data_IF_356574017535
#
_entry.id   IF_356574017535
#
_cell.length_a   1.000
_cell.length_b   1.000
_cell.length_c   1.000
_cell.angle_alpha   90.00
_cell.angle_beta   90.00
_cell.angle_gamma   90.00
#
_symmetry.space_group_name_H-M   'P 1'
#
loop_
_entity.id
_entity.type
_entity.pdbx_description
1 polymer ?
#
# COMPACT_ATOMS: atom_id res chain seq x y z
N UNK A 1 26.75 -15.36 -24.34
CA UNK A 1 28.38 -15.79 -24.16
C UNK A 1 28.97 -14.63 -23.22
N UNK A 2 29.83 -15.45 -22.48
CA UNK A 2 30.46 -14.90 -21.07
C UNK A 2 31.40 -13.45 -21.62
N UNK A 3 31.39 -12.65 -20.65
CA UNK A 3 32.92 -11.95 -21.10
C UNK A 3 32.31 -10.17 -20.33
N UNK A 4 33.79 -9.74 -20.04
CA UNK A 4 33.82 -8.09 -19.56
C UNK A 4 32.42 -7.26 -20.33
N UNK A 5 32.07 -6.38 -18.80
CA UNK A 5 30.75 -5.55 -19.29
C UNK A 5 32.01 -4.26 -18.97
N UNK A 6 31.20 -2.89 -19.34
CA UNK A 6 31.79 -1.68 -19.29
C UNK A 6 32.22 -1.47 -17.89
N UNK A 7 33.03 -1.27 -18.22
CA UNK A 7 33.91 -0.61 -16.21
C UNK A 7 33.12 0.60 -15.83
N UNK A 8 32.63 0.72 -15.01
CA UNK A 8 32.05 2.12 -13.93
C UNK A 8 33.12 3.05 -13.45
N UNK A 9 33.00 4.04 -13.22
CA UNK A 9 33.82 5.17 -12.81
C UNK A 9 33.09 5.91 -12.28
N UNK A 10 33.39 6.43 -11.00
CA UNK A 10 32.58 7.37 -9.98
C UNK A 10 33.30 7.75 -9.59
N UNK A 11 33.49 9.15 -9.35
CA UNK A 11 34.64 9.93 -8.35
C UNK A 11 33.37 10.87 -7.59
N UNK A 12 33.58 10.85 -5.91
CA UNK A 12 33.11 11.19 -5.11
C UNK A 12 33.74 11.44 -3.93
N UNK A 13 33.31 12.82 -2.61
CA UNK A 13 34.14 12.78 -1.34
C UNK A 13 34.78 11.76 -1.00
N UNK A 14 34.59 10.35 -1.64
CA UNK A 14 35.09 9.54 -0.75
C UNK A 14 36.79 8.48 -1.92
N UNK A 15 36.82 9.45 -2.86
CA UNK A 15 37.89 9.09 -3.90
C UNK A 15 37.20 8.71 -5.15
N UNK A 16 38.13 7.69 -5.95
CA UNK A 16 37.52 7.49 -7.12
C UNK A 16 37.23 5.77 -6.52
N UNK A 17 35.87 5.42 -7.64
CA UNK A 17 35.57 4.34 -7.12
C UNK A 17 35.83 3.35 -8.77
N UNK A 18 36.04 2.70 -8.88
CA UNK A 18 36.23 1.88 -10.13
C UNK A 18 35.63 0.49 -10.19
N UNK A 19 34.26 0.02 -10.83
CA UNK A 19 33.92 -1.61 -10.72
C UNK A 19 34.08 -2.29 -12.18
N UNK A 20 34.85 -3.26 -12.31
CA UNK A 20 35.07 -4.09 -13.64
C UNK A 20 34.08 -5.13 -13.32
N UNK A 21 32.62 -5.11 -14.12
CA UNK A 21 31.87 -6.49 -14.06
C UNK A 21 32.50 -7.48 -15.00
N UNK A 22 32.17 -9.03 -14.61
CA UNK A 22 32.26 -9.79 -15.49
C UNK A 22 31.52 -10.57 -15.50
N UNK A 23 30.41 -10.44 -16.95
CA UNK A 23 29.02 -11.43 -17.31
C UNK A 23 29.73 -12.99 -17.07
N UNK A 24 28.67 -13.83 -16.59
CA UNK A 24 28.77 -15.43 -17.01
C UNK A 24 28.00 -15.65 -17.15
N UNK A 25 27.26 -15.94 -18.35
CA UNK A 25 26.36 -17.32 -19.00
C UNK A 25 26.33 -18.17 -18.67
N UNK A 26 26.02 -18.70 -17.81
CA UNK A 26 25.90 -19.63 -17.05
C UNK A 26 24.73 -21.18 -18.04
N UNK A 27 24.22 -20.36 -17.98
CA UNK A 27 22.94 -21.40 -18.90
C UNK A 27 21.91 -20.68 -19.57
N UNK A 28 20.90 -20.99 -20.53
CA UNK A 28 19.80 -20.02 -21.07
C UNK A 28 19.04 -19.55 -19.90
N UNK A 29 19.00 -19.76 -18.77
CA UNK A 29 17.79 -19.36 -17.51
C UNK A 29 18.74 -19.31 -16.14
N UNK A 30 19.99 -19.25 -16.42
CA UNK A 30 20.75 -18.95 -15.04
C UNK A 30 22.12 -18.01 -15.61
N UNK A 31 21.84 -16.81 -14.70
CA UNK A 31 23.25 -16.13 -15.42
C UNK A 31 23.90 -15.51 -13.66
N UNK A 32 25.23 -15.20 -14.00
CA UNK A 32 25.54 -14.52 -12.74
C UNK A 32 26.65 -13.19 -13.31
N UNK A 33 26.97 -12.21 -12.73
CA UNK A 33 27.78 -11.00 -12.64
C UNK A 33 28.83 -11.14 -11.39
N UNK A 34 29.85 -10.84 -11.92
CA UNK A 34 30.79 -10.96 -10.59
C UNK A 34 31.46 -9.40 -10.93
N UNK A 35 31.32 -8.43 -9.69
CA UNK A 35 31.96 -7.17 -10.23
C UNK A 35 33.00 -6.40 -9.07
N UNK A 36 34.05 -7.52 -9.03
CA UNK A 36 35.48 -6.67 -8.65
C UNK A 36 35.38 -4.72 -8.60
N UNK A 37 35.71 -4.52 -7.48
CA UNK A 37 36.33 -2.87 -7.08
C UNK A 37 37.09 -2.21 -6.37
N UNK A 38 37.23 -0.79 -6.66
CA UNK A 38 38.20 -0.61 -5.57
C UNK A 38 37.69 0.92 -5.31
N UNK A 39 37.45 1.46 -4.24
CA UNK A 39 37.28 2.75 -3.72
C UNK A 39 38.72 3.15 -3.13
N UNK A 40 38.88 4.18 -3.85
CA UNK A 40 40.89 4.65 -3.37
C UNK A 40 41.06 4.99 -1.63
N UNK A 41 39.73 5.71 -1.30
CA UNK A 41 39.40 5.72 0.18
C UNK A 41 39.13 5.00 0.94
N UNK A 42 38.37 4.10 1.01
CA UNK A 42 38.16 2.85 1.21
C UNK A 42 38.44 1.65 1.11
N UNK A 43 38.87 0.37 -0.30
CA UNK A 43 39.32 -0.25 0.31
C UNK A 43 39.00 -0.67 -1.09
N UNK A 44 38.79 -2.70 -1.10
CA UNK A 44 38.60 -3.45 -2.17
C UNK A 44 37.50 -3.76 -1.83
N UNK A 45 36.34 -3.83 -2.80
CA UNK A 45 35.23 -4.55 -2.23
C UNK A 45 34.69 -5.35 -3.77
N UNK A 46 33.70 -6.41 -3.04
CA UNK A 46 33.53 -7.60 -4.41
C UNK A 46 31.59 -7.54 -4.62
N UNK A 47 31.26 -7.26 -5.56
CA UNK A 47 30.06 -7.51 -5.88
C UNK A 47 29.57 -8.75 -6.65
N UNK A 48 28.43 -9.11 -6.18
CA UNK A 48 28.22 -10.30 -7.06
C UNK A 48 26.88 -10.37 -7.54
N UNK A 49 26.10 -10.75 -8.30
CA UNK A 49 24.63 -10.87 -8.65
C UNK A 49 24.32 -12.50 -9.40
N UNK A 50 23.44 -12.89 -8.87
CA UNK A 50 22.71 -14.17 -9.70
C UNK A 50 21.50 -14.29 -9.98
N UNK A 51 21.04 -14.26 -11.46
CA UNK A 51 19.62 -14.74 -11.80
C UNK A 51 19.62 -16.34 -12.09
N UNK A 52 18.21 -16.21 -11.86
CA UNK A 52 17.83 -17.37 -12.09
C UNK A 52 15.82 -17.48 -12.50
N UNK A 53 15.95 -18.27 -14.01
CA UNK A 53 14.64 -18.10 -14.22
C UNK A 53 14.04 -19.70 -14.87
N UNK A 54 12.64 -20.29 -14.28
CA UNK A 54 12.42 -21.71 -14.06
C UNK A 54 10.98 -21.42 -14.82
N UNK A 55 10.22 -22.56 -15.10
CA UNK A 55 9.32 -22.22 -16.16
C UNK A 55 8.16 -21.84 -14.49
N UNK A 56 8.59 -22.40 -12.91
CA UNK A 56 7.57 -22.08 -11.98
C UNK A 56 8.59 -21.31 -10.81
N UNK A 57 9.17 -20.34 -11.18
CA UNK A 57 10.23 -19.75 -9.94
C UNK A 57 10.83 -19.00 -10.93
N UNK A 58 11.06 -17.83 -10.71
CA UNK A 58 12.49 -17.14 -10.70
C UNK A 58 12.77 -15.90 -9.44
N UNK A 59 14.33 -15.24 -9.83
CA UNK A 59 14.56 -14.75 -8.76
C UNK A 59 15.74 -14.13 -8.72
N UNK A 60 16.19 -13.12 -8.04
CA UNK A 60 17.41 -13.00 -7.43
C UNK A 60 18.59 -12.83 -6.75
N UNK A 61 19.31 -13.51 -6.13
CA UNK A 61 20.66 -13.03 -5.21
C UNK A 61 21.44 -11.56 -5.65
N UNK A 62 21.50 -10.90 -4.84
CA UNK A 62 22.80 -9.79 -5.15
C UNK A 62 23.24 -9.55 -3.91
N UNK A 63 24.75 -9.53 -4.23
CA UNK A 63 25.68 -9.02 -2.62
C UNK A 63 26.51 -8.31 -3.14
N UNK A 64 26.90 -7.45 -2.25
CA UNK A 64 28.10 -6.21 -2.32
C UNK A 64 28.87 -6.67 -0.66
N UNK A 65 30.34 -7.23 -1.12
CA UNK A 65 31.19 -7.17 0.40
C UNK A 65 32.39 -6.28 0.04
N UNK A 66 32.81 -5.59 1.38
CA UNK A 66 33.73 -4.99 1.67
C UNK A 66 34.57 -5.49 3.14
N UNK A 67 35.75 -6.23 3.12
CA UNK A 67 36.13 -6.77 3.61
C UNK A 67 36.85 -5.79 4.70
N UNK A 68 37.25 -4.80 4.57
CA UNK A 68 38.04 -3.56 5.04
C UNK A 68 38.08 -2.58 4.73
N UNK A 69 37.06 -1.56 5.44
CA UNK A 69 36.72 -0.15 5.06
C UNK A 69 37.17 0.43 5.97
N UNK A 70 38.63 1.50 5.57
CA UNK A 70 39.48 2.02 5.78
C UNK A 70 38.52 3.32 6.25
N UNK A 71 37.63 3.92 5.93
CA UNK A 71 37.09 5.33 6.81
C UNK A 71 36.05 5.23 7.77
N UNK A 72 35.15 3.56 7.97
CA UNK A 72 34.34 3.36 8.88
C UNK A 72 34.93 2.28 10.07
N UNK A 73 34.69 2.64 11.11
CA UNK A 73 35.01 1.45 12.37
C UNK A 73 34.28 0.19 11.91
N UNK A 74 33.39 0.09 11.18
CA UNK A 74 32.88 -0.67 10.84
C UNK A 74 33.95 -1.97 10.11
N UNK A 75 34.22 -2.70 10.21
CA UNK A 75 35.63 -3.57 8.86
C UNK A 75 34.13 -4.30 8.05
N UNK A 76 34.41 -5.51 8.19
CA UNK A 76 33.36 -5.80 7.27
C UNK A 76 31.80 -5.53 6.66
N UNK A 77 32.22 -4.49 5.92
CA UNK A 77 30.48 -4.09 5.37
C UNK A 77 29.98 -5.17 3.89
N UNK A 78 28.62 -5.18 4.26
CA UNK A 78 27.83 -5.95 3.82
C UNK A 78 26.43 -5.20 3.18
N UNK A 79 26.04 -5.85 1.95
CA UNK A 79 24.46 -5.64 1.17
C UNK A 79 24.04 -6.88 0.97
N UNK A 80 22.69 -7.75 0.87
CA UNK A 80 22.32 -8.47 0.50
C UNK A 80 21.10 -8.53 0.23
N UNK A 81 20.90 -9.09 -0.57
CA UNK A 81 19.23 -8.64 -1.45
C UNK A 81 18.87 -10.01 -2.09
N UNK A 82 18.47 -11.04 -1.80
CA UNK A 82 17.33 -12.14 -2.02
C UNK A 82 15.99 -11.85 -2.33
N UNK A 83 15.46 -11.29 -3.74
CA UNK A 83 13.68 -11.54 -4.39
C UNK A 83 13.67 -13.01 -5.29
N UNK A 84 12.44 -13.81 -4.80
CA UNK A 84 12.33 -14.66 -5.02
C UNK A 84 11.39 -15.09 -5.29
N UNK A 85 10.33 -15.71 -6.40
CA UNK A 85 8.43 -15.77 -6.93
C UNK A 85 8.42 -17.31 -6.90
N UNK A 86 8.06 -18.11 -6.80
CA UNK A 86 7.15 -19.13 -6.78
C UNK A 86 6.05 -19.69 -6.88
N UNK A 87 5.52 -20.39 -8.08
CA UNK A 87 4.78 -20.95 -8.46
C UNK A 87 4.53 -21.92 -8.15
N UNK A 88 4.11 -22.68 -6.68
CA UNK A 88 4.28 -24.19 -6.59
C UNK A 88 2.48 -24.88 -7.39
N UNK A 89 1.71 -24.38 -7.09
CA UNK A 89 0.62 -25.32 -7.97
C UNK A 89 0.04 -24.17 -8.60
N UNK A 90 -1.06 -24.26 -9.55
CA UNK A 90 -1.84 -23.41 -10.42
C UNK A 90 -2.69 -22.53 -9.32
N UNK A 91 -3.00 -22.79 -8.00
CA UNK A 91 -3.61 -21.82 -7.10
C UNK A 91 -2.84 -21.53 -6.02
N UNK A 92 -1.69 -21.96 -5.89
CA UNK A 92 -0.45 -21.54 -4.86
C UNK A 92 0.78 -21.04 -5.45
N UNK A 93 1.32 -19.85 -4.89
CA UNK A 93 2.01 -18.95 -4.82
C UNK A 93 2.68 -18.07 -3.82
N UNK A 94 4.09 -18.05 -3.78
CA UNK A 94 4.85 -17.04 -3.08
C UNK A 94 5.92 -16.88 -3.62
N UNK A 95 6.46 -16.23 -2.62
CA UNK A 95 7.92 -15.52 -2.89
C UNK A 95 8.42 -14.94 -1.41
N UNK A 96 9.76 -14.50 -1.53
CA UNK A 96 10.69 -14.27 -0.89
C UNK A 96 11.39 -12.37 -0.92
N UNK A 97 11.72 -11.59 -0.38
CA UNK A 97 12.00 -10.50 -0.18
C UNK A 97 12.73 -10.04 0.88
N UNK A 98 14.29 -10.15 0.47
CA UNK A 98 14.83 -9.83 1.67
C UNK A 98 16.58 -8.91 1.21
N UNK A 99 16.08 -7.85 2.60
CA UNK A 99 16.90 -6.89 2.26
C UNK A 99 17.92 -6.32 3.38
N UNK A 100 18.98 -6.62 3.46
CA UNK A 100 19.89 -6.46 4.54
C UNK A 100 21.14 -5.73 4.15
N UNK A 101 21.54 -5.21 5.26
CA UNK A 101 23.21 -4.09 5.20
C UNK A 101 23.69 -4.35 6.47
N UNK A 102 25.05 -4.81 6.43
CA UNK A 102 25.34 -4.94 8.11
C UNK A 102 25.78 -4.06 9.23
N UNK A 103 25.76 -2.49 8.75
CA UNK A 103 25.14 -1.57 10.06
C UNK A 103 24.27 -0.43 9.33
N UNK A 104 24.09 0.19 10.13
CA UNK A 104 23.32 1.54 9.85
C UNK A 104 23.75 2.75 8.89
N UNK A 105 25.08 2.51 8.70
CA UNK A 105 25.91 4.04 7.92
C UNK A 105 25.77 3.43 6.71
N UNK A 106 25.75 2.05 6.37
CA UNK A 106 26.19 1.61 5.05
C UNK A 106 25.74 1.99 4.02
N UNK A 107 24.25 2.74 4.02
CA UNK A 107 23.25 3.16 2.98
C UNK A 107 23.63 4.73 2.90
N UNK A 108 24.56 5.70 3.84
CA UNK A 108 25.00 7.18 3.73
C UNK A 108 26.51 6.66 3.37
N UNK A 109 26.96 5.87 3.54
CA UNK A 109 28.21 5.74 2.80
C UNK A 109 28.44 5.38 1.16
N UNK A 110 27.23 4.78 0.99
CA UNK A 110 28.14 3.82 -0.38
C UNK A 110 26.76 4.58 -1.34
N UNK A 111 25.99 5.06 -0.62
CA UNK A 111 24.19 5.37 -1.84
C UNK A 111 24.21 6.77 -1.46
N UNK A 112 23.07 7.62 -2.60
CA UNK A 112 22.89 8.84 -2.56
C UNK A 112 22.07 9.31 -1.51
N UNK A 113 21.61 10.35 -1.26
CA UNK A 113 20.60 11.29 -0.48
C UNK A 113 19.15 10.66 -0.79
N UNK A 114 18.80 10.74 -1.76
CA UNK A 114 17.55 10.18 -2.23
C UNK A 114 17.21 8.52 -2.16
N UNK A 115 18.68 7.56 -1.82
CA UNK A 115 18.47 6.39 -1.73
C UNK A 115 18.25 6.01 0.42
N UNK A 116 18.59 6.75 0.74
CA UNK A 116 18.50 6.50 2.24
C UNK A 116 17.40 7.38 2.43
N UNK A 117 16.35 8.40 1.94
CA UNK A 117 15.25 8.82 2.23
C UNK A 117 14.85 7.14 1.80
N UNK A 118 14.49 6.34 0.97
CA UNK A 118 13.76 5.31 0.31
C UNK A 118 13.95 4.31 1.12
N UNK A 119 14.44 4.27 1.31
CA UNK A 119 15.46 2.91 2.29
C UNK A 119 15.59 2.66 3.84
N UNK A 120 15.27 3.29 4.33
CA UNK A 120 14.93 3.59 5.80
C UNK A 120 14.98 2.18 6.69
N UNK A 121 13.41 1.87 5.88
CA UNK A 121 12.92 0.18 6.23
C UNK A 121 12.91 -0.79 5.54
N UNK A 122 14.61 -1.79 5.79
CA UNK A 122 14.95 -2.99 4.57
C UNK A 122 13.84 -3.96 4.67
N UNK A 123 13.29 -4.06 3.87
CA UNK A 123 12.08 -5.35 4.02
C UNK A 123 12.49 -6.51 3.93
N UNK A 124 12.05 -7.65 4.84
CA UNK A 124 12.73 -9.41 5.12
C UNK A 124 10.87 -9.81 5.41
N UNK A 125 10.82 -10.32 3.93
CA UNK A 125 9.38 -10.53 3.87
C UNK A 125 9.68 -12.27 3.41
N UNK A 126 8.72 -13.00 3.84
CA UNK A 126 8.10 -13.86 3.01
C UNK A 126 6.78 -14.38 2.98
N UNK A 127 5.97 -14.51 1.51
CA UNK A 127 4.54 -14.93 1.55
C UNK A 127 4.28 -15.72 1.01
N UNK A 128 2.93 -16.28 1.01
CA UNK A 128 2.17 -16.94 0.34
C UNK A 128 0.79 -16.82 -0.25
N UNK A 129 0.31 -17.01 -0.79
CA UNK A 129 -1.08 -16.66 -1.59
C UNK A 129 -1.38 -17.75 -2.34
N UNK A 130 -2.59 -18.44 -2.22
CA UNK A 130 -3.98 -19.00 -2.40
C UNK A 130 -4.90 -18.60 -2.90
N UNK A 131 -5.74 -19.03 -4.36
CA UNK A 131 -6.92 -18.67 -4.76
C UNK A 131 -7.63 -19.72 -4.89
N UNK A 132 -8.58 -20.19 -5.25
CA UNK A 132 -9.44 -21.13 -4.68
C UNK A 132 -10.64 -21.15 -4.58
N UNK A 133 -11.63 -21.92 -4.94
CA UNK A 133 -13.08 -21.75 -5.25
C UNK A 133 -13.10 -22.86 -4.00
N UNK A 134 -14.28 -22.56 -3.19
CA UNK A 134 -15.02 -23.21 -2.02
C UNK A 134 -16.49 -22.26 -2.03
N UNK A 135 -17.33 -23.89 -1.95
CA UNK A 135 -18.76 -23.39 -1.25
C UNK A 135 -19.19 -22.73 -2.62
N UNK A 136 -19.15 -23.05 -3.77
CA UNK A 136 -19.44 -21.67 -4.81
C UNK A 136 -19.12 -20.46 -4.98
N UNK A 137 -18.03 -20.05 -4.25
CA UNK A 137 -18.01 -18.84 -3.76
C UNK A 137 -16.03 -18.88 -4.46
N UNK A 138 -15.12 -17.79 -4.55
CA UNK A 138 -13.78 -17.68 -4.54
C UNK A 138 -13.12 -17.23 -3.44
N UNK A 139 -12.36 -18.00 -2.92
CA UNK A 139 -11.38 -18.22 -1.57
C UNK A 139 -10.30 -17.43 -1.89
N UNK A 140 -9.31 -16.28 -1.38
CA UNK A 140 -8.44 -15.92 -1.71
C UNK A 140 -7.19 -16.01 -0.01
N UNK A 141 -6.49 -16.53 0.22
CA UNK A 141 -5.61 -16.32 1.09
C UNK A 141 -4.42 -15.56 1.14
N UNK A 142 -3.71 -15.25 2.28
CA UNK A 142 -2.37 -14.80 1.97
C UNK A 142 -2.29 -15.15 3.16
N UNK A 143 -0.60 -15.37 3.49
CA UNK A 143 0.10 -15.96 4.55
C UNK A 143 1.42 -15.16 4.72
N UNK A 144 1.76 -14.51 5.51
CA UNK A 144 3.06 -13.41 5.80
C UNK A 144 3.91 -13.71 6.97
N UNK A 145 5.39 -13.81 6.51
CA UNK A 145 6.25 -13.01 8.17
C UNK A 145 6.85 -11.75 7.11
N UNK A 146 6.86 -10.90 7.99
CA UNK A 146 7.77 -9.60 7.61
C UNK A 146 8.16 -9.03 8.64
N UNK A 147 9.86 -8.65 8.83
CA UNK A 147 10.45 -7.86 9.45
C UNK A 147 11.25 -7.18 8.73
N UNK A 148 11.31 -5.74 9.51
CA UNK A 148 12.12 -4.94 8.79
C UNK A 148 13.41 -4.78 9.60
N UNK A 149 14.85 -4.35 8.76
CA UNK A 149 16.18 -3.89 9.62
C UNK A 149 15.95 -2.64 9.07
N UNK A 150 15.41 -1.60 10.30
CA UNK A 150 15.49 -0.63 10.50
C UNK A 150 16.94 0.45 10.87
N UNK A 151 17.28 1.43 9.81
CA UNK A 151 18.19 2.55 9.72
C UNK A 151 18.21 3.39 10.92
N UNK A 152 19.08 3.81 11.51
CA UNK A 152 19.33 5.21 12.28
C UNK A 152 19.15 6.19 11.30
N UNK A 153 18.42 7.58 11.59
CA UNK A 153 18.79 8.77 11.02
C UNK A 153 20.45 8.89 11.50
N UNK A 154 20.97 10.09 11.12
CA UNK A 154 22.04 11.00 11.35
C UNK A 154 22.33 11.14 12.98
N UNK A 155 21.42 11.22 13.94
CA UNK A 155 21.20 11.37 14.90
C UNK A 155 20.82 10.49 15.46
N UNK A 156 20.80 9.19 15.44
CA UNK A 156 20.59 7.92 15.88
C UNK A 156 19.29 7.42 16.56
N UNK A 157 17.91 8.15 15.91
CA UNK A 157 17.04 8.05 15.76
C UNK A 157 16.67 6.83 14.79
N UNK A 158 15.39 5.66 15.39
CA UNK A 158 15.14 4.93 14.99
C UNK A 158 13.51 5.00 15.10
N UNK A 159 12.40 5.08 14.24
CA UNK A 159 11.11 4.36 13.72
C UNK A 159 10.83 3.11 13.30
N UNK A 160 11.01 2.27 13.88
CA UNK A 160 10.79 0.88 13.96
C UNK A 160 9.50 0.44 13.46
N UNK A 161 8.70 0.06 12.46
CA UNK A 161 7.24 -0.79 12.08
C UNK A 161 7.35 -2.21 12.72
N UNK A 162 6.22 -2.51 13.82
CA UNK A 162 5.90 -3.53 13.75
C UNK A 162 6.43 -4.48 12.92
N UNK A 163 7.26 -5.94 13.54
CA UNK A 163 7.11 -7.22 12.83
C UNK A 163 5.56 -7.65 12.56
N UNK A 164 5.57 -8.31 11.49
CA UNK A 164 4.01 -9.31 11.40
C UNK A 164 4.95 -11.11 11.61
N UNK A 165 4.33 -11.65 12.37
CA UNK A 165 5.11 -12.31 13.16
C UNK A 165 4.46 -13.69 13.16
N UNK A 166 2.77 -14.61 12.38
CA UNK A 166 2.66 -14.45 11.52
C UNK A 166 1.30 -13.59 11.27
N UNK A 167 0.42 -12.70 9.92
CA UNK A 167 -0.46 -12.70 9.26
C UNK A 167 -1.37 -13.50 8.46
N UNK A 168 -1.87 -14.14 8.87
CA UNK A 168 -3.39 -14.88 7.78
C UNK A 168 -4.31 -14.04 7.37
N UNK A 169 -4.78 -13.45 6.46
CA UNK A 169 -5.91 -13.00 5.63
C UNK A 169 -6.62 -14.09 5.13
N UNK A 170 -7.90 -13.94 4.75
CA UNK A 170 -8.85 -14.48 4.20
C UNK A 170 -9.61 -14.11 3.80
N UNK A 171 -10.25 -14.01 2.46
CA UNK A 171 -11.68 -13.44 1.82
C UNK A 171 -12.70 -14.10 0.99
N UNK A 172 -13.31 -14.76 1.39
CA UNK A 172 -14.16 -15.75 0.88
C UNK A 172 -15.75 -14.51 -0.10
N UNK A 173 -15.72 -14.42 -1.26
CA UNK A 173 -16.70 -14.11 -1.86
C UNK A 173 -17.97 -14.59 -2.31
N UNK A 174 -18.59 -14.71 -2.39
CA UNK A 174 -19.87 -15.23 -3.38
C UNK A 174 -21.02 -14.93 -3.87
N UNK A 175 -20.82 -14.47 -4.96
CA UNK A 175 -22.58 -13.77 -5.94
C UNK A 175 -23.89 -14.93 -5.62
N UNK A 176 -24.81 -13.99 -5.48
CA UNK A 176 -25.96 -14.77 -5.19
C UNK A 176 -27.09 -14.00 -5.68
N UNK A 177 -27.52 -13.90 -7.09
CA UNK A 177 -28.42 -12.91 -8.22
C UNK A 177 -27.48 -11.33 -7.66
N UNK A 178 -28.47 -10.42 -7.53
CA UNK A 178 -28.13 -9.13 -7.32
C UNK A 178 -26.93 -9.06 -6.14
N UNK A 179 -26.94 -10.21 -5.35
CA UNK A 179 -26.16 -9.90 -4.15
C UNK A 179 -24.66 -10.45 -3.98
N UNK A 180 -24.01 -9.90 -3.26
CA UNK A 180 -23.07 -10.67 -3.38
C UNK A 180 -22.63 -10.84 -1.27
N UNK A 181 -22.39 -12.03 -1.17
CA UNK A 181 -21.25 -12.06 -0.23
C UNK A 181 -20.25 -12.43 0.24
N UNK A 182 -19.56 -11.53 1.50
CA UNK A 182 -18.39 -11.18 1.34
C UNK A 182 -17.75 -11.40 2.86
N UNK A 183 -16.81 -12.45 3.13
CA UNK A 183 -16.65 -12.82 4.51
C UNK A 183 -15.14 -12.20 4.38
N UNK A 184 -14.41 -11.48 5.20
CA UNK A 184 -12.86 -10.77 5.34
C UNK A 184 -12.75 -11.38 6.81
N UNK A 185 -11.45 -12.39 7.03
CA UNK A 185 -11.07 -12.85 8.26
C UNK A 185 -9.77 -12.56 7.93
N UNK A 186 -8.94 -12.48 9.32
CA UNK A 186 -7.43 -11.96 9.61
C UNK A 186 -6.87 -12.40 10.96
N UNK A 187 -6.24 -13.21 10.94
CA UNK A 187 -5.50 -12.73 12.36
C UNK A 187 -3.90 -12.66 11.96
N UNK A 188 -3.55 -11.53 13.04
CA UNK A 188 -2.20 -10.83 12.83
C UNK A 188 -1.39 -10.95 14.39
N UNK A 189 0.09 -11.11 14.59
CA UNK A 189 1.10 -11.31 15.55
C UNK A 189 1.73 -10.31 14.81
N UNK A 190 1.51 -8.86 15.53
CA UNK A 190 2.37 -7.63 16.00
C UNK A 190 3.79 -8.02 17.07
N UNK A 191 4.63 -7.52 16.90
CA UNK A 191 5.83 -7.02 17.91
C UNK A 191 6.72 -6.42 17.88
N UNK A 192 6.94 -5.90 18.57
CA UNK A 192 8.26 -4.78 18.59
C UNK A 192 8.91 -5.03 19.92
N UNK A 193 9.91 -4.31 19.87
CA UNK A 193 11.35 -4.27 21.58
C UNK A 193 10.69 -3.18 22.15
N UNK A 194 10.36 -2.30 21.73
CA UNK A 194 10.09 -1.45 22.51
C UNK A 194 8.65 -0.79 22.16
N UNK A 195 7.74 -1.35 21.97
CA UNK A 195 6.09 -0.82 22.11
C UNK A 195 5.61 -2.18 22.50
N UNK A 196 4.24 -2.21 22.73
CA UNK A 196 3.31 -3.23 23.24
C UNK A 196 2.91 -4.22 21.89
N UNK A 197 3.56 -5.21 22.28
CA UNK A 197 3.16 -6.72 21.24
C UNK A 197 1.72 -7.16 21.17
N UNK A 198 0.95 -7.81 20.49
CA UNK A 198 0.01 -8.40 20.83
C UNK A 198 -0.68 -8.87 19.56
N UNK A 199 -1.82 -9.87 20.00
CA UNK A 199 -2.16 -10.62 18.31
C UNK A 199 -3.74 -9.64 17.98
N UNK A 200 -3.78 -9.82 16.83
CA UNK A 200 -5.23 -9.37 16.75
C UNK A 200 -5.94 -10.14 15.75
N UNK A 201 -7.21 -10.38 15.92
CA UNK A 201 -8.02 -11.25 14.52
C UNK A 201 -9.25 -10.17 14.69
N UNK A 202 -9.68 -10.44 13.23
CA UNK A 202 -10.50 -9.65 13.00
C UNK A 202 -11.33 -10.49 11.93
N UNK A 203 -12.42 -10.80 11.90
CA UNK A 203 -13.73 -10.77 11.15
C UNK A 203 -14.62 -9.95 10.58
N UNK A 204 -15.30 -9.69 9.27
CA UNK A 204 -16.11 -8.43 8.58
C UNK A 204 -16.99 -9.51 7.54
N UNK A 205 -18.06 -9.78 7.66
CA UNK A 205 -19.11 -10.64 6.98
C UNK A 205 -19.74 -9.27 6.65
N UNK A 206 -20.15 -8.92 5.53
CA UNK A 206 -20.88 -8.24 4.29
C UNK A 206 -21.92 -8.58 3.94
N UNK A 207 -22.96 -8.11 2.98
CA UNK A 207 -23.45 -8.23 2.37
C UNK A 207 -23.69 -7.02 1.38
N UNK A 208 -23.67 -6.70 0.15
CA UNK A 208 -23.51 -6.39 -0.80
C UNK A 208 -24.23 -6.50 -1.64
N UNK A 209 -25.63 -5.20 -2.41
CA UNK A 209 -26.68 -5.45 -3.55
C UNK A 209 -26.05 -4.82 -4.37
N UNK A 210 -26.38 -5.10 -5.74
CA UNK A 210 -26.27 -4.36 -6.95
C UNK A 210 -27.71 -4.49 -7.87
N UNK A 211 -27.94 -3.18 -7.77
CA UNK A 211 -29.34 -2.99 -8.70
C UNK A 211 -29.59 -1.79 -9.58
N UNK A 212 -28.54 -2.42 -10.42
CA UNK A 212 -28.61 -1.27 -11.64
C UNK A 212 -29.52 -1.14 -13.29
N UNK A 213 -29.43 -0.81 -13.79
CA UNK A 213 -29.99 -0.33 -14.95
C UNK A 213 -28.89 0.44 -15.98
N UNK A 214 -29.60 0.74 -17.16
CA UNK A 214 -28.55 1.31 -18.27
C UNK A 214 -28.67 2.95 -17.45
N UNK A 215 -29.24 3.47 -16.79
CA UNK A 215 -29.21 4.81 -16.28
C UNK A 215 -28.69 5.44 -15.01
N UNK A 216 -28.35 4.31 -14.18
CA UNK A 216 -27.83 4.38 -12.75
C UNK A 216 -27.79 3.30 -12.15
N UNK A 217 -27.48 3.11 -10.96
CA UNK A 217 -27.51 1.83 -9.44
C UNK A 217 -28.07 2.24 -8.50
N UNK A 218 -28.26 1.80 -7.51
CA UNK A 218 -28.22 1.21 -5.93
C UNK A 218 -27.31 0.39 -5.41
N UNK A 219 -27.00 0.76 -4.90
CA UNK A 219 -25.58 -0.50 -3.96
C UNK A 219 -25.95 -0.27 -2.59
N UNK A 220 -26.94 -0.86 -2.00
CA UNK A 220 -26.70 -0.86 -0.67
C UNK A 220 -25.78 -2.03 -0.01
N UNK A 221 -25.03 -1.87 0.69
CA UNK A 221 -24.13 -2.84 2.01
C UNK A 221 -24.51 -3.10 3.13
N UNK A 222 -24.89 -4.31 3.78
CA UNK A 222 -25.01 -4.20 5.59
C UNK A 222 -23.49 -5.13 5.60
N UNK A 223 -22.81 -5.06 6.97
CA UNK A 223 -21.73 -5.59 7.54
C UNK A 223 -21.59 -5.66 8.75
N UNK A 224 -20.22 -6.05 9.30
CA UNK A 224 -20.51 -6.30 10.72
C UNK A 224 -18.89 -6.99 11.42
N UNK A 225 -17.98 -5.55 11.03
CA UNK A 225 -16.26 -5.59 11.47
C UNK A 225 -16.46 -5.92 13.36
N UNK A 226 -16.02 -6.95 13.66
CA UNK A 226 -15.44 -7.35 14.36
C UNK A 226 -14.03 -7.66 14.56
N UNK A 227 -13.30 -6.91 16.19
CA UNK A 227 -11.66 -7.05 16.11
C UNK A 227 -12.18 -7.77 17.73
N UNK A 228 -10.88 -9.04 17.99
CA UNK A 228 -10.45 -9.61 19.07
C UNK A 228 -9.12 -9.13 19.38
N UNK A 229 -8.69 -8.61 20.60
CA UNK A 229 -7.07 -7.98 20.51
C UNK A 229 -6.73 -9.25 21.94
N UNK A 230 -5.92 -9.73 21.97
CA UNK A 230 -5.01 -10.05 22.89
C UNK A 230 -3.36 -9.82 23.06
N UNK A 231 -2.78 -9.13 23.97
CA UNK A 231 -2.13 -7.79 24.38
C UNK A 231 -0.94 -8.46 25.24
N UNK A 232 -0.17 -8.03 25.12
CA UNK A 232 1.03 -8.49 26.09
C UNK A 232 1.45 -7.72 27.38
N UNK A 233 1.97 -8.37 28.05
CA UNK A 233 2.64 -7.30 29.56
C UNK A 233 3.65 -6.77 28.69
N UNK A 234 3.60 -5.31 28.89
CA UNK A 234 4.21 -3.95 28.59
C UNK A 234 4.67 -2.90 29.57
N UNK A 235 5.93 -2.68 29.93
CA UNK A 235 5.93 -1.18 30.36
C UNK A 235 5.55 -1.23 32.06
N UNK A 236 5.38 -2.73 32.64
CA UNK A 236 4.78 -2.91 34.20
C UNK A 236 3.52 -2.95 34.05
N UNK A 237 2.79 -2.98 33.46
CA UNK A 237 1.13 -3.31 32.68
C UNK A 237 1.03 -4.74 32.54
N UNK A 238 -0.19 -5.51 33.00
CA UNK A 238 -0.33 -7.02 32.76
C UNK A 238 -0.40 -7.09 31.22
N UNK A 239 -0.56 -8.15 30.60
CA UNK A 239 -1.50 -8.45 29.02
C UNK A 239 -2.87 -8.32 29.67
N UNK A 240 -3.89 -7.97 28.53
CA UNK A 240 -5.13 -8.21 28.68
C UNK A 240 -5.34 -8.16 27.43
N UNK A 241 -7.14 -8.57 26.92
CA UNK A 241 -7.92 -8.49 26.08
C UNK A 241 -8.57 -7.41 25.81
N UNK A 242 -9.31 -7.20 24.75
CA UNK A 242 -10.07 -6.37 24.02
C UNK A 242 -10.70 -6.65 22.96
N UNK A 243 -11.59 -6.00 22.72
CA UNK A 243 -12.85 -6.36 21.65
C UNK A 243 -13.61 -5.14 20.78
N UNK A 244 -13.86 -5.21 19.86
CA UNK A 244 -14.97 -3.64 19.31
C UNK A 244 -15.56 -4.68 17.85
N UNK A 245 -16.69 -4.31 18.05
CA UNK A 245 -17.80 -4.86 16.95
C UNK A 245 -18.48 -3.44 16.67
N UNK A 246 -18.49 -3.10 15.47
CA UNK A 246 -19.10 -2.39 15.01
C UNK A 246 -19.99 -2.53 13.56
N UNK A 247 -21.50 -2.20 13.45
CA UNK A 247 -22.42 -2.46 12.45
C UNK A 247 -22.17 -1.12 11.57
N UNK A 248 -21.94 -1.95 10.25
CA UNK A 248 -21.69 -0.51 8.85
C UNK A 248 -22.58 -1.15 8.06
N UNK A 249 -23.00 0.09 7.66
CA UNK A 249 -24.08 0.11 6.64
C UNK A 249 -24.26 1.18 5.74
N UNK A 250 -23.85 1.03 4.36
CA UNK A 250 -23.82 2.48 3.61
C UNK A 250 -24.82 1.87 1.70
N UNK A 251 -25.05 3.42 1.43
CA UNK A 251 -25.96 2.95 0.25
C UNK A 251 -24.59 3.81 -1.06
N UNK A 252 -24.31 3.08 -1.78
CA UNK A 252 -24.07 4.05 -2.68
C UNK A 252 -24.37 4.23 -4.13
N UNK A 253 -25.11 5.06 -4.65
CA UNK A 253 -26.05 4.96 -5.66
C UNK A 253 -24.97 6.30 -6.80
N UNK A 254 -25.56 6.24 -7.78
CA UNK A 254 -25.30 7.07 -9.12
C UNK A 254 -26.65 6.82 -10.13
N UNK A 255 -26.31 7.92 -11.17
CA UNK A 255 -27.07 8.13 -12.46
C UNK A 255 -25.96 7.97 -13.92
N UNK A 256 -26.77 7.98 -14.77
CA UNK A 256 -25.64 8.65 -15.82
C UNK A 256 -26.32 9.29 -16.87
N UNK A 257 -25.96 10.29 -17.21
CA UNK A 257 -26.53 11.00 -18.55
C UNK A 257 -25.54 11.59 -19.27
N UNK A 258 -26.17 10.96 -21.12
CA UNK A 258 -25.20 11.05 -21.86
C UNK A 258 -25.48 12.35 -23.05
N UNK A 259 -24.45 13.33 -23.23
CA UNK A 259 -24.70 13.93 -24.71
C UNK A 259 -23.52 13.59 -25.87
N UNK A 260 -24.28 13.78 -26.73
CA UNK A 260 -23.10 13.92 -27.66
C UNK A 260 -22.39 15.27 -27.59
N UNK A 261 -21.75 16.13 -27.79
CA UNK A 261 -20.48 17.40 -27.79
C UNK A 261 -19.51 17.34 -28.85
N UNK A 262 -19.18 18.72 -29.49
CA UNK A 262 -18.35 18.99 -30.58
C UNK A 262 -17.34 19.77 -29.53
N UNK A 263 -16.33 19.46 -29.76
CA UNK A 263 -14.68 19.68 -29.38
C UNK A 263 -13.57 19.97 -30.49
N UNK A 264 -13.16 20.98 -31.03
CA UNK A 264 -12.46 21.16 -31.63
C UNK A 264 -12.09 20.48 -32.74
N UNK A 265 -14.16 20.39 -33.50
CA UNK A 265 -14.08 20.27 -34.63
C UNK A 265 -14.01 18.93 -34.34
N UNK A 266 -14.21 17.36 -33.51
CA UNK A 266 -14.33 16.70 -33.45
C UNK A 266 -15.72 15.92 -32.34
N UNK A 267 -16.31 15.45 -32.84
CA UNK A 267 -17.37 14.52 -32.25
C UNK A 267 -16.76 13.86 -30.65
N UNK A 268 -17.71 13.65 -29.79
CA UNK A 268 -17.28 13.12 -28.68
C UNK A 268 -18.82 12.94 -27.34
N UNK A 269 -18.83 11.84 -26.93
CA UNK A 269 -19.77 11.47 -25.79
C UNK A 269 -19.26 11.90 -24.44
N UNK A 270 -20.14 12.78 -23.77
CA UNK A 270 -19.74 13.29 -22.42
C UNK A 270 -20.98 12.88 -21.68
N UNK A 271 -20.55 11.89 -20.86
CA UNK A 271 -21.38 11.60 -19.59
C UNK A 271 -21.05 12.45 -18.79
N UNK A 272 -22.32 12.70 -17.90
CA UNK A 272 -22.36 13.45 -16.68
C UNK A 272 -23.15 12.74 -15.55
N UNK A 273 -22.06 12.17 -14.26
CA UNK A 273 -22.41 10.97 -13.98
C UNK A 273 -22.13 11.64 -11.98
N UNK A 274 -23.78 12.28 -11.73
CA UNK A 274 -24.08 12.51 -10.36
C UNK A 274 -24.09 10.78 -9.43
N UNK A 275 -23.03 11.26 -8.28
CA UNK A 275 -23.02 10.09 -7.26
C UNK A 275 -23.16 10.89 -5.63
N UNK A 276 -24.23 10.17 -5.05
CA UNK A 276 -24.74 10.00 -3.58
C UNK A 276 -23.82 8.43 -3.01
N UNK A 277 -23.29 8.90 -1.93
CA UNK A 277 -22.81 8.42 -1.12
C UNK A 277 -23.44 8.05 0.46
N UNK A 278 -24.27 7.35 0.72
CA UNK A 278 -24.41 6.98 2.71
C UNK A 278 -23.56 6.52 3.04
N UNK A 279 -23.26 6.60 4.12
CA UNK A 279 -22.04 6.29 5.18
C UNK A 279 -22.64 5.83 6.60
N UNK A 280 -22.76 4.71 7.50
CA UNK A 280 -23.23 4.36 8.69
C UNK A 280 -22.53 3.88 9.25
N UNK A 281 -21.59 4.30 10.36
CA UNK A 281 -20.77 4.00 11.30
C UNK A 281 -21.10 3.99 12.88
N UNK A 282 -21.49 2.83 13.39
CA UNK A 282 -22.09 3.74 15.05
C UNK A 282 -20.40 4.37 15.69
N UNK A 283 -20.78 5.12 16.25
CA UNK A 283 -19.47 5.98 17.40
C UNK A 283 -19.34 5.26 18.50
N UNK A 284 -17.99 4.66 18.40
CA UNK A 284 -17.65 4.06 19.82
C UNK A 284 -16.10 4.24 20.27
N UNK A 285 -16.29 4.75 21.33
CA UNK A 285 -14.40 5.45 21.55
C UNK A 285 -13.31 3.66 21.37
N UNK A 286 -12.56 3.64 21.19
CA UNK A 286 -11.37 2.77 20.98
C UNK A 286 -10.08 3.58 21.00
N UNK A 287 -9.67 4.39 22.54
CA UNK A 287 -8.76 4.51 22.92
C UNK A 287 -8.44 3.27 24.25
N UNK A 288 -8.82 2.34 24.41
CA UNK A 288 -8.73 1.08 24.83
C UNK A 288 -8.02 0.24 24.18
N UNK A 289 -7.90 0.36 22.46
CA UNK A 289 -7.62 -0.36 21.75
C UNK A 289 -6.07 0.13 21.16
N UNK A 290 -5.23 -0.95 20.64
CA UNK A 290 -3.38 -0.62 20.45
C UNK A 290 -3.79 -0.18 18.88
N UNK A 291 -2.72 0.92 18.65
CA UNK A 291 -2.93 0.79 17.06
C UNK A 291 -1.54 0.47 16.22
N UNK A 292 -1.32 -0.87 15.90
CA UNK A 292 -0.06 -1.63 15.15
C UNK A 292 0.06 -0.96 13.63
N UNK A 293 -1.76 -0.71 12.90
CA UNK A 293 -1.09 -0.64 11.52
C UNK A 293 -2.44 0.32 10.56
N UNK A 294 -3.33 1.49 11.67
CA UNK A 294 -3.69 2.00 11.04
C UNK A 294 -2.72 3.31 11.26
N UNK A 295 -3.45 3.68 9.63
CA UNK A 295 -3.02 5.77 9.79
C UNK A 295 -4.19 6.27 8.55
N UNK A 296 -4.17 7.21 8.70
CA UNK A 296 -4.41 8.37 8.47
C UNK A 296 -4.57 8.61 6.41
N UNK A 297 -5.52 8.33 6.05
CA UNK A 297 -5.74 8.21 4.34
C UNK A 297 -5.75 9.65 4.00
N UNK A 298 -5.00 9.88 2.58
CA UNK A 298 -5.29 11.29 2.36
C UNK A 298 -6.60 12.00 2.18
N UNK A 299 -7.07 12.71 2.36
CA UNK A 299 -8.75 13.25 1.97
C UNK A 299 -8.74 13.46 0.20
N UNK A 300 -9.32 12.68 -0.47
CA UNK A 300 -8.84 12.73 -1.76
C UNK A 300 -10.56 12.46 -2.59
N UNK A 301 -10.46 12.70 -3.32
CA UNK A 301 -11.44 12.50 -4.41
C UNK A 301 -12.65 11.14 -3.99
N UNK A 302 -11.33 10.44 -4.15
CA UNK A 302 -11.64 8.66 -3.83
C UNK A 302 -12.48 8.86 -2.80
N UNK A 303 -11.58 9.43 -1.55
CA UNK A 303 -12.27 9.28 -0.03
C UNK A 303 -13.86 9.43 0.62
N UNK A 304 -13.91 10.53 -0.85
CA UNK A 304 -15.55 10.40 -0.31
C UNK A 304 -16.65 9.35 -0.24
N UNK A 305 -15.99 8.29 -0.91
CA UNK A 305 -17.03 7.38 -1.23
C UNK A 305 -16.33 6.11 -0.38
N UNK A 306 -15.65 6.09 0.22
CA UNK A 306 -14.54 5.02 1.09
C UNK A 306 -15.51 4.69 2.96
N UNK A 307 -15.54 3.95 2.95
CA UNK A 307 -16.16 3.45 4.36
C UNK A 307 -15.87 3.66 5.49
N UNK A 308 -14.12 3.40 5.38
CA UNK A 308 -13.33 3.85 6.40
C UNK A 308 -12.25 4.45 5.89
N UNK A 309 -11.96 5.70 6.52
CA UNK A 309 -11.08 6.88 6.47
C UNK A 309 -9.76 6.45 6.63
N UNK A 310 -9.38 4.97 7.59
CA UNK A 310 -7.97 4.83 7.94
C UNK A 310 -7.88 3.70 7.15
N UNK A 311 -6.32 3.42 7.10
CA UNK A 311 -5.83 1.70 6.94
C UNK A 311 -5.91 1.16 8.28
N UNK A 312 -5.56 0.29 7.48
CA UNK A 312 -5.41 -1.33 8.88
C UNK A 312 -6.40 -1.60 8.77
N UNK A 313 -6.52 -2.14 10.01
CA UNK A 313 -7.63 -2.70 10.87
C UNK A 313 -8.13 -2.07 12.58
N UNK A 314 -6.82 -1.24 13.07
CA UNK A 314 -7.03 -0.97 14.23
C UNK A 314 -8.26 0.40 14.44
N UNK A 315 -7.75 0.99 13.77
CA UNK A 315 -9.24 2.11 13.73
C UNK A 315 -9.83 2.16 12.79
N UNK A 316 -11.36 2.30 13.15
CA UNK A 316 -12.87 2.60 12.34
C UNK A 316 -13.24 4.58 12.53
N UNK A 317 -13.06 4.81 11.61
CA UNK A 317 -14.07 5.71 12.26
C UNK A 317 -15.57 5.83 12.33
N UNK A 318 -16.05 6.84 12.83
CA UNK A 318 -17.43 6.70 13.40
C UNK A 318 -18.03 7.58 11.82
N UNK A 319 -19.69 6.96 11.11
CA UNK A 319 -19.79 7.69 10.20
C UNK A 319 -21.42 8.16 10.39
N UNK A 320 -21.71 9.11 9.75
CA UNK A 320 -23.05 9.17 9.70
C UNK A 320 -23.31 10.57 8.73
N UNK A 321 -22.85 10.19 7.36
CA UNK A 321 -22.53 11.22 6.47
C UNK A 321 -22.73 10.72 5.53
N UNK A 322 -23.46 12.15 4.43
CA UNK A 322 -24.04 12.18 3.24
C UNK A 322 -22.71 12.75 2.45
N UNK A 323 -21.67 11.86 1.15
CA UNK A 323 -21.08 12.52 -0.06
C UNK A 323 -21.53 12.60 -1.38
N UNK A 324 -21.61 13.62 -1.59
CA UNK A 324 -22.03 14.20 -3.08
C UNK A 324 -20.99 14.63 -4.06
N UNK A 325 -21.17 13.35 -5.36
CA UNK A 325 -19.86 14.07 -6.20
C UNK A 325 -20.76 14.40 -7.71
N UNK A 326 -20.59 14.94 -8.44
CA UNK A 326 -20.35 15.36 -10.03
C UNK A 326 -19.09 14.98 -11.21
N UNK A 327 -19.39 13.84 -11.87
CA UNK A 327 -18.26 13.62 -12.66
C UNK A 327 -18.47 13.48 -13.86
N UNK A 328 -17.71 14.50 -14.92
CA UNK A 328 -17.73 13.98 -16.06
C UNK A 328 -16.74 13.26 -17.10
N UNK A 329 -16.89 13.10 -18.14
CA UNK A 329 -15.49 12.16 -19.02
C UNK A 329 -16.05 13.08 -20.40
N UNK A 330 -14.81 12.84 -21.02
CA UNK A 330 -14.76 13.20 -22.61
C UNK A 330 -14.39 12.21 -23.30
N UNK A 331 -15.45 11.56 -23.75
CA UNK A 331 -15.11 9.87 -24.79
C UNK A 331 -15.09 9.98 -26.12
N UNK A 332 -13.78 9.69 -26.69
CA UNK A 332 -13.87 8.69 -27.82
C UNK A 332 -15.34 8.20 -28.38
N UNK A 333 -16.14 8.58 -29.58
CA UNK A 333 -17.34 8.07 -29.45
C UNK A 333 -17.17 6.50 -30.94
N UNK A 334 -15.74 6.41 -31.01
CA UNK A 334 -15.35 5.20 -32.35
C UNK A 334 -14.85 4.23 -31.01
N UNK A 335 -14.22 4.75 -30.24
CA UNK A 335 -13.06 3.96 -30.01
C UNK A 335 -13.33 3.68 -28.24
N UNK A 336 -13.77 4.51 -27.58
CA UNK A 336 -14.31 4.33 -26.37
C UNK A 336 -12.98 5.07 -25.03
N UNK A 337 -12.30 5.61 -26.12
CA UNK A 337 -10.98 5.73 -25.31
C UNK A 337 -11.23 7.47 -24.36
N UNK A 338 -10.79 7.43 -23.22
CA UNK A 338 -11.35 8.71 -22.57
C UNK A 338 -10.08 9.53 -22.61
N UNK A 339 -10.91 11.10 -22.97
CA UNK A 339 -9.85 11.50 -23.19
C UNK A 339 -9.42 12.69 -21.65
N UNK A 340 -10.73 13.09 -21.57
CA UNK A 340 -10.50 13.67 -20.01
C UNK A 340 -11.49 13.68 -19.17
N UNK A 341 -11.05 13.62 -17.68
CA UNK A 341 -11.85 13.01 -16.53
C UNK A 341 -11.95 14.09 -15.60
N UNK A 342 -12.91 15.07 -15.71
CA UNK A 342 -12.98 15.84 -14.43
C UNK A 342 -14.05 15.54 -13.30
N UNK A 343 -14.26 16.02 -11.63
CA UNK A 343 -15.04 15.69 -11.06
C UNK A 343 -15.17 16.48 -10.13
N UNK A 344 -15.70 17.08 -8.93
CA UNK A 344 -16.33 17.19 -8.00
C UNK A 344 -16.81 16.77 -6.51
N UNK A 345 -16.98 17.19 -5.79
CA UNK A 345 -17.32 16.74 -4.20
C UNK A 345 -17.44 17.15 -3.17
N UNK A 346 -18.22 17.04 -1.88
CA UNK A 346 -18.14 17.20 -0.57
C UNK A 346 -18.84 16.15 0.47
N UNK A 347 -18.51 16.41 1.31
CA UNK A 347 -19.21 15.08 2.22
C UNK A 347 -19.50 16.12 3.11
N UNK A 348 -21.07 15.55 3.62
CA UNK A 348 -22.05 16.23 4.17
C UNK A 348 -22.18 15.46 5.86
N UNK A 349 -21.99 15.99 6.95
CA UNK A 349 -22.06 15.12 8.56
C UNK A 349 -23.26 15.68 9.12
N UNK A 350 -24.02 14.32 8.94
CA UNK A 350 -25.33 14.12 9.73
C UNK A 350 -25.22 14.51 11.29
N UNK A 351 -24.32 13.21 11.00
CA UNK A 351 -23.76 13.09 12.68
C UNK A 351 -22.28 14.09 12.66
N UNK A 352 -21.96 14.87 13.79
CA UNK A 352 -20.46 15.52 13.64
C UNK A 352 -19.43 14.77 14.58
N UNK A 353 -19.73 13.58 15.22
CA UNK A 353 -18.91 12.78 16.10
C UNK A 353 -17.65 12.02 15.22
N UNK A 354 -16.45 11.72 15.46
CA UNK A 354 -15.08 11.35 14.59
C UNK A 354 -14.26 10.45 15.86
N UNK A 355 -14.18 9.47 15.83
CA UNK A 355 -13.11 8.60 16.09
C UNK A 355 -11.61 9.05 15.50
N UNK A 356 -10.75 9.44 16.16
CA UNK A 356 -9.36 10.28 16.22
C UNK A 356 -8.88 8.83 15.98
N UNK A 357 -7.13 9.30 15.32
CA UNK A 357 -6.13 8.04 15.55
C UNK A 357 -6.03 7.47 16.86
N UNK A 358 -5.80 7.89 17.49
CA UNK A 358 -5.54 7.45 19.36
C UNK A 358 -6.76 6.95 19.33
N UNK A 359 -8.12 6.93 19.08
CA UNK A 359 -8.68 6.54 19.66
C UNK A 359 -9.81 7.04 20.33
N UNK A 360 -9.89 7.98 20.80
CA UNK A 360 -10.24 9.21 21.10
C UNK A 360 -12.04 9.72 19.66
N UNK A 361 -13.23 10.01 20.78
CA UNK A 361 -13.81 10.63 20.27
C UNK A 361 -13.98 12.13 19.94
N UNK A 362 -13.76 12.83 18.96
CA UNK A 362 -13.97 14.35 18.93
C UNK A 362 -15.22 14.42 18.13
N UNK A 363 -14.89 16.02 17.98
CA UNK A 363 -16.26 16.40 16.88
C UNK A 363 -15.64 16.94 15.82
N UNK A 364 -16.04 16.91 14.50
CA UNK A 364 -15.90 17.98 13.56
C UNK A 364 -16.77 19.47 13.76
N UNK A 365 -15.69 20.72 13.42
CA UNK A 365 -15.79 21.69 13.67
C UNK A 365 -17.11 22.47 12.63
N UNK A 366 -17.12 21.32 11.61
CA UNK A 366 -18.50 21.94 10.49
C UNK A 366 -19.06 20.55 9.79
N UNK A 367 -20.30 20.81 9.64
CA UNK A 367 -21.31 20.08 9.03
C UNK A 367 -20.80 19.16 7.77
N UNK A 368 -19.49 20.08 7.10
CA UNK A 368 -20.08 19.74 5.82
C UNK A 368 -18.02 19.52 5.73
N UNK A 369 -17.28 19.13 4.48
CA UNK A 369 -15.91 18.96 4.36
C UNK A 369 -15.76 19.85 3.83
N UNK A 370 -14.13 20.02 3.33
CA UNK A 370 -13.78 20.92 2.26
C UNK A 370 -13.92 20.44 0.59
N UNK A 371 -14.58 20.86 -0.23
CA UNK A 371 -14.84 20.71 -1.73
C UNK A 371 -13.10 19.84 -2.12
N UNK A 372 -13.40 18.86 -2.92
CA UNK A 372 -12.56 17.91 -3.41
C UNK A 372 -12.84 17.78 -4.90
N UNK A 373 -11.94 18.41 -6.08
CA UNK A 373 -11.86 18.00 -7.21
C UNK A 373 -10.69 17.85 -7.77
N UNK A 374 -11.01 16.92 -9.01
CA UNK A 374 -9.81 16.72 -9.99
C UNK A 374 -10.02 17.21 -11.06
N UNK A 375 -9.07 16.95 -12.19
CA UNK A 375 -8.75 17.20 -13.42
C UNK A 375 -8.01 15.92 -14.22
N UNK A 376 -8.09 15.30 -14.96
CA UNK A 376 -6.94 13.90 -15.72
C UNK A 376 -7.38 13.78 -17.02
N UNK A 377 -6.59 13.85 -17.39
CA UNK A 377 -6.52 13.35 -18.95
C UNK A 377 -5.46 13.70 -19.74
N UNK A 378 -5.27 13.23 -21.29
CA UNK A 378 -4.43 13.36 -22.14
C UNK A 378 -5.07 14.15 -23.15
N UNK A 379 -5.22 15.44 -23.21
CA UNK A 379 -5.95 16.74 -24.32
C UNK A 379 -5.18 16.16 -25.66
N UNK A 380 -3.76 15.65 -25.83
CA UNK A 380 -2.89 15.57 -26.88
C UNK A 380 -2.04 14.08 -26.37
N UNK A 381 -1.67 13.82 -28.04
CA UNK A 381 -0.58 12.91 -27.46
C UNK A 381 0.78 13.35 -26.74
N UNK A 382 0.99 14.64 -26.70
CA UNK A 382 1.98 15.19 -25.72
C UNK A 382 1.88 15.85 -24.58
N UNK A 383 0.62 15.96 -24.51
CA UNK A 383 0.02 16.98 -23.82
C UNK A 383 -1.51 16.24 -22.55
N UNK A 384 -0.77 16.32 -21.38
CA UNK A 384 -1.60 15.24 -20.54
C UNK A 384 -1.79 16.33 -18.94
N UNK A 385 -3.07 16.49 -18.34
CA UNK A 385 -3.06 16.76 -17.38
C UNK A 385 -3.03 15.95 -16.46
N UNK A 386 -3.06 15.99 -14.92
CA UNK A 386 -3.25 15.40 -13.59
C UNK A 386 -3.27 16.30 -12.40
N UNK A 387 -4.29 16.39 -12.13
CA UNK A 387 -4.34 17.86 -11.00
C UNK A 387 -5.78 17.48 -10.22
N UNK A 388 -5.59 17.51 -9.02
CA UNK A 388 -6.09 17.74 -7.67
C UNK A 388 -6.48 18.36 -7.12
N UNK A 389 -7.95 19.46 -6.86
CA UNK A 389 -7.95 20.34 -6.31
C UNK A 389 -8.75 20.20 -5.03
N UNK A 390 -7.96 21.04 -4.07
CA UNK A 390 -8.81 20.86 -2.36
C UNK A 390 -8.75 22.29 -2.08
N UNK A 391 -10.23 23.00 -2.02
CA UNK A 391 -10.68 23.91 -1.67
C UNK A 391 -11.15 24.02 -0.09
N UNK A 392 -10.64 24.86 0.76
CA UNK A 392 -11.03 25.19 1.86
C UNK A 392 -11.88 26.59 1.93
N UNK A 393 -12.79 26.69 2.44
CA UNK A 393 -13.78 27.64 2.31
C UNK A 393 -13.63 28.82 3.66
N UNK A 394 -12.36 28.21 4.38
CA UNK A 394 -11.72 29.58 5.53
C UNK A 394 -10.94 30.58 5.22
N UNK A 395 -10.01 30.06 4.32
CA UNK A 395 -8.95 30.89 3.52
C UNK A 395 -9.32 31.80 2.78
N UNK A 396 -10.71 32.06 2.39
CA UNK A 396 -11.19 32.90 1.67
C UNK A 396 -11.89 34.04 2.68
N UNK A 397 -11.72 34.52 3.60
CA UNK A 397 -12.15 35.75 4.34
C UNK A 397 -10.92 36.07 4.97
#
# INVERSE_FOLDING_TARGET
>A
KSGLLVPTLKISSDGVEVETPYYLNLAPNYDATITPGIITGRGVQLGAQFRYLQPTYAGRIQGKWMPDDRRSEHNNRAHLIWQHQQQFTPTLSGGIDYNQVSDNDYYRDFYGRDDIASNVNLNRQAWLNHNTRLWGGTLDSYATVQKYQTLANSDGYKTEPYAIMPRFSTRWQKPLGNAQINVFGQYTRFEHDEKQSGSRFVVYPSVKWDFHNQWGYIRPKIGVHTSYYDLDSFDGASGRTTSRTLPIFNIDSGMTFERRTRLFSNNYIQPLEPRLFYNYIHTKTQNDLPNFDSSENSFSYDQLFRENLYSGNDRINSANSISTAVQTRILNPETGAELLRAGMGQKFYIKNDNVLLDGSVSRYQRNRSDWIGFVHGNVSQSVSIDTDIHYNQNQSR
#
